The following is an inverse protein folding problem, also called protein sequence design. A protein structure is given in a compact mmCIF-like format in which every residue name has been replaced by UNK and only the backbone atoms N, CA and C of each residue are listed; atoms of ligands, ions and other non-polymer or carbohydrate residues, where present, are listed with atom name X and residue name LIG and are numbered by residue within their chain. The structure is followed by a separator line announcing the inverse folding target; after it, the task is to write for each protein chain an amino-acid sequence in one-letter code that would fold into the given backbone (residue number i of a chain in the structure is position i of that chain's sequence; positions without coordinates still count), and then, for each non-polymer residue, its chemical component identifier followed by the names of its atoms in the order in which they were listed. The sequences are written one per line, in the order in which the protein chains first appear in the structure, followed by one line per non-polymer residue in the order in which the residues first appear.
data_IF_642708672711
#
_entry.id   IF_642708672711
#
_cell.length_a   1.000
_cell.length_b   1.000
_cell.length_c   1.000
_cell.angle_alpha   90.00
_cell.angle_beta   90.00
_cell.angle_gamma   90.00
#
_symmetry.space_group_name_H-M   'P 1'
#
loop_
_entity.id
_entity.type
_entity.pdbx_description
1 polymer ?
#
# COMPACT_ATOMS: atom_id res chain seq x y z
N UNK A 1 17.40 -16.53 16.27
CA UNK A 1 16.92 -17.87 17.54
C UNK A 1 17.65 -18.81 17.07
N UNK A 2 19.30 -19.32 17.53
CA UNK A 2 19.37 -20.62 17.02
C UNK A 2 19.40 -21.86 18.35
N UNK A 3 18.98 -22.75 17.66
CA UNK A 3 18.44 -24.22 18.49
C UNK A 3 17.90 -25.23 17.51
N UNK A 4 18.37 -26.55 17.52
CA UNK A 4 18.36 -28.01 17.04
C UNK A 4 16.89 -28.15 16.29
N UNK A 5 16.09 -27.27 16.94
CA UNK A 5 14.34 -27.05 16.81
C UNK A 5 14.13 -26.11 15.69
N UNK A 6 14.89 -25.12 15.30
CA UNK A 6 14.80 -23.75 14.51
C UNK A 6 14.08 -24.08 13.08
N UNK A 7 13.82 -23.45 12.54
CA UNK A 7 13.50 -24.26 10.78
C UNK A 7 14.82 -22.89 10.43
N UNK A 8 15.40 -23.83 9.06
CA UNK A 8 16.79 -23.38 8.71
C UNK A 8 16.41 -22.29 7.79
N UNK A 9 15.33 -21.76 7.77
CA UNK A 9 15.09 -20.70 6.68
C UNK A 9 13.86 -19.56 7.24
N UNK A 10 14.62 -18.66 8.03
CA UNK A 10 14.18 -17.71 8.65
C UNK A 10 13.73 -16.04 7.55
N UNK A 11 12.80 -15.16 7.58
CA UNK A 11 12.31 -14.06 6.85
C UNK A 11 12.14 -12.85 7.80
N UNK A 12 13.14 -11.78 7.52
CA UNK A 12 12.92 -10.53 8.66
C UNK A 12 12.25 -10.03 7.55
N UNK A 13 11.14 -9.11 7.84
CA UNK A 13 10.78 -7.84 7.28
C UNK A 13 10.96 -6.56 7.86
N UNK A 14 11.54 -5.85 6.86
CA UNK A 14 11.83 -4.71 7.54
C UNK A 14 10.88 -3.11 6.66
N UNK A 15 10.82 -2.09 7.83
CA UNK A 15 10.23 -0.83 7.18
C UNK A 15 11.39 0.50 7.13
N UNK A 16 11.56 1.14 6.05
CA UNK A 16 12.33 2.10 6.16
C UNK A 16 11.40 3.21 5.53
N UNK A 17 11.97 4.14 6.54
CA UNK A 17 11.48 5.48 7.24
C UNK A 17 12.60 6.50 6.62
N UNK A 18 12.03 7.56 6.59
CA UNK A 18 12.82 8.80 6.26
C UNK A 18 13.12 9.35 7.48
N UNK A 19 14.37 10.27 8.51
CA UNK A 19 14.54 10.68 9.47
C UNK A 19 13.87 11.74 9.23
N UNK A 20 14.09 12.45 8.46
CA UNK A 20 13.39 14.16 8.51
C UNK A 20 11.71 14.14 7.43
N UNK A 21 11.39 14.32 7.65
CA UNK A 21 9.69 14.21 7.37
C UNK A 21 9.33 15.75 7.29
N UNK A 22 9.66 16.68 7.52
CA UNK A 22 9.63 18.19 7.80
C UNK A 22 8.76 18.91 6.41
N UNK A 23 9.58 18.11 5.14
CA UNK A 23 8.78 18.39 4.11
C UNK A 23 7.84 17.43 3.71
N UNK A 24 7.15 16.68 4.37
CA UNK A 24 6.28 15.72 4.23
C UNK A 24 4.94 16.45 4.68
N UNK A 25 3.86 15.94 3.81
CA UNK A 25 2.57 16.58 4.12
C UNK A 25 2.27 16.21 5.08
N UNK A 26 1.39 17.20 6.19
CA UNK A 26 1.03 17.10 7.74
C UNK A 26 0.18 15.59 8.02
N UNK A 27 -0.32 15.61 7.09
CA UNK A 27 -1.60 14.66 6.92
C UNK A 27 -1.30 13.39 6.86
N UNK A 28 -0.13 12.76 6.20
CA UNK A 28 0.26 11.93 6.02
C UNK A 28 1.32 11.41 6.86
N UNK A 29 2.20 12.59 7.62
CA UNK A 29 2.97 12.26 8.54
C UNK A 29 2.71 11.80 9.87
N UNK A 30 1.77 12.10 9.71
CA UNK A 30 0.55 11.80 11.20
C UNK A 30 0.33 10.54 11.18
N UNK A 31 -0.41 9.94 10.00
CA UNK A 31 -0.82 8.26 9.53
C UNK A 31 0.60 7.79 9.59
N UNK A 32 1.67 8.07 9.11
CA UNK A 32 3.45 7.76 9.52
C UNK A 32 3.16 7.05 10.42
N UNK A 33 3.40 8.51 11.46
CA UNK A 33 3.70 7.98 12.55
C UNK A 33 2.53 7.31 13.66
N UNK A 34 1.66 7.11 13.84
CA UNK A 34 0.68 6.24 14.41
C UNK A 34 0.71 4.96 13.97
N UNK A 35 0.93 4.89 12.68
CA UNK A 35 1.10 3.53 12.16
C UNK A 35 2.51 2.62 12.62
N UNK A 36 3.89 3.94 12.55
CA UNK A 36 4.89 3.19 13.41
C UNK A 36 4.76 2.93 14.60
N UNK A 37 3.66 3.36 15.42
CA UNK A 37 3.46 3.05 16.83
C UNK A 37 2.92 2.29 17.09
N UNK A 38 1.18 1.92 16.12
CA UNK A 38 0.83 1.05 15.81
C UNK A 38 1.74 -0.83 15.74
N UNK A 39 2.79 -0.84 15.19
CA UNK A 39 3.56 -1.63 14.57
C UNK A 39 4.74 -1.84 16.37
N UNK A 40 4.70 -0.98 16.27
CA UNK A 40 5.53 -1.22 17.32
C UNK A 40 5.16 -1.54 18.72
N UNK A 41 4.48 -1.16 19.35
CA UNK A 41 3.35 -1.01 20.23
C UNK A 41 2.15 -2.24 20.69
N UNK A 42 1.66 -2.55 19.29
CA UNK A 42 0.39 -3.26 19.58
C UNK A 42 0.47 -4.70 18.75
N UNK A 43 1.48 -4.07 17.57
CA UNK A 43 2.02 -5.41 16.61
C UNK A 43 2.02 -6.73 17.04
N UNK A 44 1.84 -7.19 18.43
CA UNK A 44 2.06 -8.58 18.64
C UNK A 44 0.88 -9.16 18.64
N UNK A 45 -0.24 -8.62 19.00
CA UNK A 45 -1.45 -9.52 18.60
C UNK A 45 -1.32 -9.81 16.89
N UNK A 46 -1.32 -8.68 16.25
CA UNK A 46 -1.33 -8.87 14.50
C UNK A 46 -0.30 -10.17 14.17
N UNK A 47 1.09 -9.69 14.78
CA UNK A 47 2.05 -10.45 14.49
C UNK A 47 1.77 -12.29 14.30
N UNK A 48 0.93 -12.87 15.51
CA UNK A 48 0.66 -13.79 16.18
C UNK A 48 -0.59 -14.52 15.13
N UNK A 49 -1.22 -13.87 14.56
CA UNK A 49 -2.46 -13.71 13.52
C UNK A 49 -2.00 -14.51 12.58
N UNK A 50 -0.94 -13.71 11.61
CA UNK A 50 -0.15 -13.71 10.31
C UNK A 50 0.75 -14.49 10.52
N UNK A 51 0.97 -15.66 11.62
CA UNK A 51 1.86 -16.27 11.61
C UNK A 51 3.55 -15.76 11.62
N UNK A 52 3.38 -14.53 12.11
CA UNK A 52 4.99 -13.99 12.27
C UNK A 52 5.27 -13.82 14.02
N UNK A 53 6.56 -13.74 14.05
CA UNK A 53 7.05 -14.24 15.11
C UNK A 53 7.39 -12.71 16.14
N UNK A 54 7.05 -11.97 16.87
CA UNK A 54 7.21 -10.76 17.76
C UNK A 54 8.47 -10.10 18.18
N UNK A 55 9.13 -9.02 17.80
CA UNK A 55 10.53 -9.03 17.96
C UNK A 55 10.76 -9.00 19.55
N UNK A 56 11.97 -8.81 19.68
CA UNK A 56 12.61 -8.85 21.03
C UNK A 56 12.54 -7.74 21.55
N UNK A 57 12.10 -7.75 23.20
CA UNK A 57 11.60 -6.57 24.08
C UNK A 57 13.18 -5.41 23.60
N UNK A 58 14.36 -5.63 23.77
CA UNK A 58 15.07 -5.32 22.96
C UNK A 58 15.36 -4.70 21.94
N UNK A 59 14.99 -5.71 20.91
CA UNK A 59 14.70 -4.85 19.61
C UNK A 59 13.52 -3.90 19.52
N UNK A 60 12.48 -4.25 20.24
CA UNK A 60 11.28 -3.17 20.44
C UNK A 60 12.07 -1.65 21.21
N UNK A 61 12.77 -1.73 22.21
CA UNK A 61 13.17 -0.20 22.95
C UNK A 61 13.96 0.14 21.92
N UNK A 62 14.73 -0.69 20.99
CA UNK A 62 15.46 0.16 20.36
C UNK A 62 14.81 0.75 18.95
N UNK A 63 14.03 -0.07 17.85
CA UNK A 63 12.74 0.48 17.08
C UNK A 63 12.15 2.11 17.95
N UNK A 64 11.89 1.97 19.14
CA UNK A 64 11.08 3.02 19.91
C UNK A 64 11.99 4.38 19.71
N UNK A 65 13.05 4.14 20.23
CA UNK A 65 14.23 5.15 20.60
C UNK A 65 14.54 5.47 18.83
N UNK A 66 14.75 4.62 18.27
CA UNK A 66 14.33 5.17 16.37
C UNK A 66 13.81 6.18 15.97
N UNK A 67 12.12 5.35 16.12
CA UNK A 67 11.55 6.29 16.29
C UNK A 67 11.17 7.64 16.58
N UNK A 68 11.70 7.55 17.65
CA UNK A 68 11.74 9.32 18.80
C UNK A 68 12.64 10.15 17.72
N UNK A 69 13.73 9.93 16.97
CA UNK A 69 14.51 10.69 16.37
C UNK A 69 14.15 11.23 15.14
N UNK A 70 12.85 10.17 14.32
CA UNK A 70 11.94 11.45 13.54
C UNK A 70 11.56 12.09 13.77
N UNK A 71 12.01 13.30 12.72
CA UNK A 71 11.88 14.82 12.63
C UNK A 71 10.36 15.35 11.71
N UNK A 72 9.58 15.59 12.99
CA UNK A 72 7.88 15.68 11.77
C UNK A 72 7.55 17.37 11.63
N UNK A 73 6.41 17.54 11.01
CA UNK A 73 6.37 19.01 10.45
C UNK A 73 5.41 19.46 11.68
N UNK A 74 5.78 20.42 12.11
CA UNK A 74 5.03 21.17 13.40
C UNK A 74 3.63 21.38 13.28
N UNK A 75 3.24 21.09 12.42
CA UNK A 75 1.66 21.46 11.99
C UNK A 75 0.88 19.98 11.52
N UNK A 76 1.67 19.13 12.14
CA UNK A 76 0.90 17.89 12.11
C UNK A 76 -0.07 17.54 13.45
N UNK A 77 -1.36 16.87 13.38
CA UNK A 77 -1.96 16.27 14.34
C UNK A 77 -1.74 15.37 15.00
N UNK A 78 -1.29 14.96 15.97
CA UNK A 78 -1.18 13.05 15.87
C UNK A 78 -2.48 12.86 15.76
N UNK A 79 -2.74 11.40 15.51
CA UNK A 79 -3.50 10.45 15.84
C UNK A 79 -3.78 10.18 17.13
N UNK A 80 -4.96 9.65 18.03
CA UNK A 80 -5.02 9.40 18.56
C UNK A 80 -5.76 7.69 19.08
N UNK A 81 -4.83 7.02 19.75
CA UNK A 81 -5.55 5.37 19.46
C UNK A 81 -6.98 5.82 20.31
N UNK A 82 -7.78 4.99 19.82
CA UNK A 82 -9.39 4.40 20.61
C UNK A 82 -9.08 3.58 21.40
N UNK A 83 -9.25 3.06 22.79
CA UNK A 83 -9.17 2.34 24.09
C UNK A 83 -10.37 1.19 23.90
N UNK A 84 -11.10 0.90 23.22
CA UNK A 84 -12.01 0.52 23.24
C UNK A 84 -13.70 0.72 21.98
N UNK A 85 -13.95 -0.51 21.80
CA UNK A 85 -15.28 -0.72 21.12
C UNK A 85 -16.69 -0.51 21.93
N UNK A 86 -16.73 0.71 22.39
CA UNK A 86 -17.76 1.56 22.58
C UNK A 86 -18.91 1.81 21.08
N UNK A 87 -19.93 1.20 20.57
CA UNK A 87 -20.08 1.65 19.65
C UNK A 87 -21.52 3.10 20.20
N UNK A 88 -20.88 3.99 20.39
CA UNK A 88 -21.72 5.28 20.21
C UNK A 88 -22.72 5.61 18.94
N UNK A 89 -23.76 5.37 18.66
CA UNK A 89 -24.55 6.04 17.33
C UNK A 89 -24.30 7.18 16.71
N UNK A 90 -23.35 7.46 16.06
CA UNK A 90 -22.68 8.35 14.69
C UNK A 90 -21.95 9.47 15.26
N UNK A 91 -20.60 8.68 15.24
CA UNK A 91 -19.15 9.75 14.71
C UNK A 91 -17.96 8.62 14.80
N UNK A 92 -17.03 9.10 13.61
CA UNK A 92 -15.90 9.17 13.81
C UNK A 92 -15.40 10.43 13.75
N UNK A 93 -14.62 11.06 14.50
CA UNK A 93 -14.04 12.60 14.29
C UNK A 93 -13.34 12.61 12.77
N UNK A 94 -12.80 13.55 12.19
CA UNK A 94 -12.31 13.45 10.82
C UNK A 94 -11.19 12.81 10.44
N UNK A 95 -10.67 13.02 12.03
CA UNK A 95 -9.01 12.67 12.84
C UNK A 95 -8.93 11.23 13.23
N UNK A 96 -9.51 10.67 13.19
CA UNK A 96 -9.68 9.45 14.36
C UNK A 96 -8.92 7.96 13.72
N UNK A 97 -8.59 7.49 13.87
CA UNK A 97 -8.15 6.39 13.19
C UNK A 97 -8.29 5.15 13.95
N UNK A 98 -9.69 4.67 13.50
CA UNK A 98 -10.19 3.38 14.08
C UNK A 98 -9.22 2.22 14.41
N UNK A 99 -9.36 1.67 15.24
CA UNK A 99 -8.14 0.44 15.23
C UNK A 99 -9.09 -1.28 15.32
N UNK A 100 -10.07 -1.11 14.66
CA UNK A 100 -11.30 -1.81 14.94
C UNK A 100 -10.46 -3.16 13.60
N UNK A 101 -9.87 -4.15 13.60
CA UNK A 101 -9.65 -4.79 13.33
C UNK A 101 -9.62 -6.51 13.94
N UNK A 102 -11.14 -6.38 14.96
CA UNK A 102 -11.17 -7.66 15.64
C UNK A 102 -12.27 -7.57 15.21
N UNK A 103 -12.47 -9.22 14.48
CA UNK A 103 -13.91 -10.26 14.38
C UNK A 103 -13.46 -11.64 13.82
N UNK A 104 -13.33 -11.95 15.15
CA UNK A 104 -12.86 -13.14 14.93
C UNK A 104 -14.05 -14.47 14.35
N UNK A 105 -13.50 -15.00 13.14
CA UNK A 105 -14.42 -15.40 12.16
C UNK A 105 -15.04 -16.82 12.43
N UNK A 106 -15.28 -16.93 13.71
CA UNK A 106 -16.22 -17.56 14.82
C UNK A 106 -17.46 -17.54 15.39
N UNK A 107 -18.46 -17.15 14.68
CA UNK A 107 -19.40 -17.62 15.22
C UNK A 107 -20.81 -16.82 14.46
N UNK A 108 -21.28 -17.35 13.54
CA UNK A 108 -22.57 -16.62 13.09
C UNK A 108 -23.76 -17.58 13.75
N UNK A 109 -24.28 -16.67 15.04
CA UNK A 109 -25.44 -17.07 15.75
C UNK A 109 -26.36 -16.37 15.12
N UNK A 110 -27.33 -17.07 14.09
CA UNK A 110 -28.50 -17.51 13.88
C UNK A 110 -29.40 -16.31 14.32
N UNK A 111 -29.76 -14.70 14.73
CA UNK A 111 -30.81 -14.11 15.59
C UNK A 111 -31.06 -13.33 15.14
N UNK A 112 -32.25 -13.02 14.06
CA UNK A 112 -33.00 -12.28 13.79
C UNK A 112 -33.01 -10.96 13.82
N UNK A 113 -32.91 -10.08 12.44
CA UNK A 113 -33.84 -9.04 12.45
C UNK A 113 -33.04 -7.80 11.66
N UNK A 114 -33.10 -6.77 11.03
CA UNK A 114 -33.52 -6.07 10.53
C UNK A 114 -31.53 -5.03 10.20
N UNK A 115 -31.76 -5.05 8.87
CA UNK A 115 -31.14 -3.30 8.09
C UNK A 115 -29.75 -3.58 7.51
N UNK A 116 -29.27 -4.63 7.31
CA UNK A 116 -28.29 -4.98 6.40
C UNK A 116 -27.99 -3.21 5.13
N UNK A 117 -26.79 -2.69 5.90
CA UNK A 117 -25.83 -2.22 4.52
C UNK A 117 -24.42 -2.16 5.11
N UNK A 118 -24.06 -3.56 4.92
CA UNK A 118 -22.55 -3.98 4.83
C UNK A 118 -21.97 -3.35 3.77
N UNK A 119 -21.48 -2.08 4.01
CA UNK A 119 -19.90 -1.61 3.24
C UNK A 119 -19.21 -1.87 3.60
N UNK A 120 -18.68 -3.40 3.12
CA UNK A 120 -17.37 -3.92 3.19
C UNK A 120 -15.83 -3.02 3.04
N UNK A 121 -15.37 -2.94 4.11
CA UNK A 121 -14.49 -2.30 4.26
C UNK A 121 -13.07 -2.43 3.26
N UNK A 122 -13.20 -3.68 2.82
CA UNK A 122 -12.52 -3.83 1.06
C UNK A 122 -13.29 -2.99 0.30
N UNK A 123 -14.24 -2.39 0.21
CA UNK A 123 -14.59 -1.68 -0.60
C UNK A 123 -14.43 0.01 -0.97
N UNK A 124 -14.39 0.58 0.86
CA UNK A 124 -14.19 1.53 1.06
C UNK A 124 -12.17 1.58 0.56
N UNK A 125 -11.43 0.65 1.15
CA UNK A 125 -10.29 0.84 0.26
C UNK A 125 -10.07 0.95 -0.83
N UNK A 126 -11.00 0.37 -1.99
CA UNK A 126 -10.92 0.51 -3.22
C UNK A 126 -11.21 1.41 -3.77
N UNK A 127 -12.75 2.21 -2.85
CA UNK A 127 -12.59 3.33 -3.61
C UNK A 127 -12.05 4.86 -3.13
N UNK A 128 -11.45 4.47 -2.08
CA UNK A 128 -10.33 5.60 -1.99
C UNK A 128 -8.99 5.76 -2.79
N UNK A 129 -8.56 4.21 -2.97
CA UNK A 129 -7.69 4.43 -4.14
C UNK A 129 -7.64 4.62 -5.44
N UNK A 130 -9.31 4.45 -5.73
CA UNK A 130 -9.89 4.94 -7.13
C UNK A 130 -10.34 6.63 -7.57
N UNK A 131 -10.54 6.73 -6.06
CA UNK A 131 -10.49 8.41 -5.59
C UNK A 131 -9.17 9.11 -6.20
N UNK A 132 -8.29 8.42 -5.38
CA UNK A 132 -6.35 9.15 -5.44
C UNK A 132 -6.00 9.32 -7.20
N UNK A 133 -6.13 7.70 -7.76
CA UNK A 133 -6.28 7.29 -9.11
C UNK A 133 -6.83 8.55 -9.57
N UNK A 134 -7.77 8.96 -9.49
CA UNK A 134 -9.24 9.98 -10.61
C UNK A 134 -8.55 11.54 -10.20
N UNK A 135 -8.23 11.49 -9.28
CA UNK A 135 -7.34 13.31 -9.42
C UNK A 135 -6.44 13.28 -9.93
N UNK A 136 -5.14 12.65 -9.73
CA UNK A 136 -3.94 12.67 -10.17
C UNK A 136 -4.19 12.31 -12.13
N UNK A 137 -4.86 11.78 -11.67
CA UNK A 137 -5.27 11.40 -13.92
C UNK A 137 -6.45 12.52 -14.28
N UNK A 138 -6.74 13.02 -13.62
CA UNK A 138 -7.51 14.37 -14.03
C UNK A 138 -6.28 15.65 -13.67
N UNK A 139 -5.63 15.75 -13.05
CA UNK A 139 -4.15 17.27 -12.86
C UNK A 139 -3.59 17.13 -13.85
N UNK A 140 -3.09 15.21 -14.12
CA UNK A 140 -2.13 15.20 -15.61
C UNK A 140 -3.06 15.48 -16.73
N UNK A 141 -4.48 15.11 -17.23
CA UNK A 141 -5.36 15.82 -18.22
C UNK A 141 -5.23 17.45 -18.54
N UNK A 142 -5.48 17.86 -17.41
CA UNK A 142 -5.23 19.59 -16.98
C UNK A 142 -4.16 20.20 -17.44
N UNK A 143 -2.96 20.02 -17.20
CA UNK A 143 -1.93 20.17 -17.84
C UNK A 143 -1.56 19.36 -19.28
N UNK A 144 -2.13 18.65 -19.86
CA UNK A 144 -1.86 18.15 -21.39
C UNK A 144 -2.48 19.29 -21.96
N UNK A 145 -3.78 19.34 -21.46
CA UNK A 145 -4.95 20.07 -21.96
C UNK A 145 -4.64 21.70 -21.90
N UNK A 146 -3.96 22.19 -20.83
CA UNK A 146 -3.46 23.45 -21.24
C UNK A 146 -2.09 23.66 -22.22
N UNK A 147 -0.97 22.55 -21.94
CA UNK A 147 0.03 22.48 -23.06
C UNK A 147 -0.25 22.47 -24.55
N UNK A 148 -1.78 21.94 -24.76
CA UNK A 148 -2.22 21.91 -26.20
C UNK A 148 -3.12 23.04 -26.72
N UNK A 149 -2.97 23.75 -26.03
CA UNK A 149 -4.08 25.12 -26.10
C UNK A 149 -2.85 25.95 -26.67
N UNK A 150 -1.87 25.81 -25.54
CA UNK A 150 -0.36 26.99 -25.71
C UNK A 150 0.38 26.73 -26.90
N UNK A 151 0.04 25.55 -27.35
CA UNK A 151 0.60 25.11 -29.33
C UNK A 151 -0.30 25.63 -30.21
N UNK A 152 -1.80 25.30 -30.24
CA UNK A 152 -2.57 25.68 -30.94
C UNK A 152 -2.23 27.27 -31.47
N UNK A 153 -2.11 28.35 -30.23
CA UNK A 153 -1.90 29.66 -30.12
C UNK A 153 -0.89 29.72 -31.07
N UNK A 154 0.17 29.08 -30.95
CA UNK A 154 1.28 29.55 -32.03
C UNK A 154 1.69 28.89 -33.12
N UNK A 155 0.58 28.40 -33.86
CA UNK A 155 0.27 27.80 -35.22
C UNK A 155 -0.46 28.52 -35.99
N UNK A 156 -1.54 29.52 -35.27
CA UNK A 156 -2.39 30.38 -36.31
C UNK A 156 -1.57 31.86 -36.74
N UNK A 157 -0.34 31.52 -37.75
CA UNK A 157 -0.21 32.80 -38.55
C UNK A 157 0.12 32.07 -39.75
N UNK A 158 -0.72 32.44 -40.86
CA UNK A 158 -0.36 32.45 -42.14
C UNK A 158 0.25 32.99 -42.98
N UNK A 159 1.55 33.54 -42.62
CA UNK A 159 2.37 34.48 -43.75
C UNK A 159 2.96 33.31 -44.87
N UNK A 160 2.10 33.70 -46.04
CA UNK A 160 2.25 33.80 -47.53
C UNK A 160 3.71 34.88 -48.00
N UNK A 161 4.69 34.57 -48.54
CA UNK A 161 5.28 34.69 -49.61
C UNK A 161 6.83 34.24 -49.85
N UNK A 162 7.14 33.71 -51.07
CA UNK A 162 8.14 34.03 -51.91
C UNK A 162 9.19 33.81 -51.78
N UNK A 163 9.78 32.66 -52.30
CA UNK A 163 10.72 32.12 -52.95
C UNK A 163 12.23 33.00 -53.12
N UNK A 164 12.96 31.83 -53.81
CA UNK A 164 14.45 31.68 -54.15
C UNK A 164 15.73 32.87 -53.39
N UNK A 165 16.45 31.55 -53.17
CA UNK A 165 17.79 31.63 -54.16
C UNK A 165 18.78 32.02 -53.44
N UNK A 166 19.66 30.98 -53.23
CA UNK A 166 21.45 31.08 -52.98
C UNK A 166 22.09 31.31 -51.45
N UNK A 167 22.40 29.97 -51.33
CA UNK A 167 24.33 30.14 -50.93
C UNK A 167 24.69 30.58 -49.18
N UNK A 168 25.23 29.87 -48.94
CA UNK A 168 26.46 30.04 -47.87
C UNK A 168 26.12 30.10 -46.14
N UNK A 169 26.18 28.55 -45.46
CA UNK A 169 27.47 28.65 -45.04
C UNK A 169 26.98 27.23 -44.17
N UNK A 170 28.52 26.28 -44.24
CA UNK A 170 28.19 25.02 -43.40
C UNK A 170 28.78 25.84 -42.02
N UNK A 171 27.69 25.39 -41.29
CA UNK A 171 28.04 25.60 -39.58
C UNK A 171 28.02 24.11 -39.45
N UNK A 172 28.53 23.97 -38.64
CA UNK A 172 29.73 23.02 -37.67
C UNK A 172 28.08 22.42 -36.84
N UNK A 173 27.27 21.80 -37.29
CA UNK A 173 26.59 21.19 -36.23
C UNK A 173 27.35 20.09 -35.20
N UNK A 174 27.01 21.27 -33.89
CA UNK A 174 27.54 20.67 -32.72
C UNK A 174 26.14 19.75 -32.10
N UNK A 175 26.12 18.78 -31.90
CA UNK A 175 25.21 17.76 -31.74
C UNK A 175 25.14 17.69 -30.34
N UNK A 176 23.58 18.79 -30.18
CA UNK A 176 23.53 18.60 -28.62
C UNK A 176 23.14 16.82 -28.05
N UNK A 177 23.35 16.93 -26.82
CA UNK A 177 22.99 15.09 -26.37
C UNK A 177 21.70 15.35 -26.09
N UNK A 178 21.37 14.28 -27.35
CA UNK A 178 19.67 13.98 -27.55
C UNK A 178 19.32 13.44 -26.13
N UNK A 179 18.66 14.08 -25.52
CA UNK A 179 18.58 13.15 -23.91
C UNK A 179 17.69 12.07 -24.23
N UNK A 180 18.40 10.96 -24.56
CA UNK A 180 17.84 9.66 -24.97
C UNK A 180 17.21 8.88 -23.49
N UNK A 181 17.01 9.77 -22.48
CA UNK A 181 16.46 9.52 -21.18
C UNK A 181 14.58 8.69 -21.42
N UNK A 182 13.63 9.48 -22.02
CA UNK A 182 12.58 8.79 -22.25
C UNK A 182 12.53 7.64 -23.02
N UNK A 183 13.31 7.25 -23.84
CA UNK A 183 13.64 5.83 -25.00
C UNK A 183 14.26 4.60 -23.23
N UNK A 184 15.25 5.52 -23.05
CA UNK A 184 15.50 4.33 -21.82
C UNK A 184 14.42 4.44 -21.09
N UNK A 185 13.79 5.16 -20.54
CA UNK A 185 12.45 4.89 -19.38
C UNK A 185 11.49 3.77 -19.91
N UNK A 186 11.22 3.94 -21.07
CA UNK A 186 10.12 3.55 -22.13
C UNK A 186 10.71 1.73 -21.99
N UNK A 187 11.86 1.91 -22.55
CA UNK A 187 12.64 0.56 -22.66
C UNK A 187 12.47 -0.21 -21.47
N UNK A 188 12.57 0.17 -20.18
CA UNK A 188 12.71 -0.54 -18.69
C UNK A 188 11.73 -0.34 -18.47
N UNK A 189 10.55 0.30 -18.90
CA UNK A 189 9.36 -0.01 -18.56
C UNK A 189 8.71 -1.13 -18.90
N UNK A 190 8.97 -1.44 -20.10
CA UNK A 190 8.64 -2.57 -21.34
C UNK A 190 9.10 -3.88 -20.91
N UNK A 191 10.55 -3.68 -20.04
CA UNK A 191 11.21 -5.21 -19.57
C UNK A 191 10.17 -5.27 -18.18
N UNK A 192 9.82 -4.86 -17.26
CA UNK A 192 8.96 -4.81 -16.07
C UNK A 192 7.74 -5.54 -16.35
N UNK A 193 7.13 -5.20 -17.40
CA UNK A 193 5.97 -5.30 -17.65
C UNK A 193 5.92 -6.58 -18.07
N UNK A 194 6.72 -7.02 -19.07
CA UNK A 194 7.11 -8.33 -19.34
C UNK A 194 7.32 -9.43 -18.30
N UNK A 195 8.28 -8.93 -17.65
CA UNK A 195 8.52 -9.83 -15.98
C UNK A 195 7.17 -10.27 -15.55
N UNK A 196 6.95 -9.06 -15.05
CA UNK A 196 5.47 -9.36 -13.87
C UNK A 196 4.43 -10.28 -14.29
N UNK A 197 4.39 -9.97 -16.15
CA UNK A 197 3.50 -11.04 -16.87
C UNK A 197 4.22 -12.26 -17.09
N UNK A 198 5.31 -12.50 -16.98
CA UNK A 198 5.93 -13.98 -17.14
C UNK A 198 5.87 -14.53 -15.54
N UNK A 199 5.51 -13.81 -14.85
CA UNK A 199 5.35 -14.38 -13.32
C UNK A 199 4.25 -14.53 -12.59
N UNK A 200 2.82 -13.53 -13.17
CA UNK A 200 1.40 -13.94 -13.01
C UNK A 200 1.46 -15.38 -13.84
N UNK A 201 2.16 -15.52 -15.04
CA UNK A 201 1.76 -17.22 -15.86
C UNK A 201 2.03 -18.12 -15.57
N UNK A 202 3.05 -18.11 -14.47
CA UNK A 202 3.64 -19.13 -13.40
C UNK A 202 2.69 -20.02 -12.95
N UNK A 203 2.18 -18.22 -11.92
CA UNK A 203 1.47 -18.78 -11.04
C UNK A 203 0.09 -19.44 -10.82
N UNK A 204 -0.60 -18.89 -11.91
CA UNK A 204 -1.65 -19.13 -12.32
C UNK A 204 -1.49 -21.05 -13.19
N UNK A 205 -0.48 -21.55 -13.76
CA UNK A 205 0.10 -22.68 -14.49
C UNK A 205 0.32 -23.57 -12.79
N UNK A 206 0.99 -23.42 -11.83
CA UNK A 206 1.66 -23.87 -10.75
C UNK A 206 -0.01 -24.05 -9.85
N UNK A 207 -0.75 -23.22 -9.80
CA UNK A 207 -2.21 -23.52 -8.93
C UNK A 207 -2.92 -24.49 -9.73
N UNK A 208 -3.06 -24.98 -10.67
CA UNK A 208 -3.59 -25.82 -11.37
C UNK A 208 -3.49 -26.61 -11.57
N UNK A 209 -2.25 -27.72 -10.64
CA UNK A 209 -1.33 -28.84 -10.78
C UNK A 209 -1.69 -29.20 -9.59
N UNK A 210 -2.15 -28.28 -8.24
CA UNK A 210 -2.44 -29.05 -7.38
C UNK A 210 -3.94 -29.58 -6.56
N UNK A 211 -4.55 -29.34 -7.58
CA UNK A 211 -6.21 -30.08 -7.43
C UNK A 211 -6.65 -31.23 -7.16
N UNK A 212 -5.67 -32.32 -6.94
CA UNK A 212 -6.41 -33.68 -6.90
C UNK A 212 -5.29 -34.17 -5.82
N UNK A 213 -5.44 -34.57 -4.16
CA UNK A 213 -5.80 -35.64 -3.89
C UNK A 213 -6.35 -35.11 -2.47
N UNK A 214 -7.47 -35.88 -2.09
CA UNK A 214 -7.53 -36.29 -0.31
C UNK A 214 -8.35 -35.45 0.20
N UNK A 215 -9.91 -36.05 0.22
CA UNK A 215 -10.87 -35.70 1.55
C UNK A 215 -10.52 -36.62 2.93
N UNK A 216 -10.33 -35.82 3.99
CA UNK A 216 -9.95 -36.54 5.20
C UNK A 216 -11.82 -36.90 5.63
N UNK A 217 -11.48 -38.32 6.30
CA UNK A 217 -12.59 -38.80 6.76
C UNK A 217 -12.88 -38.45 8.29
N UNK A 218 -14.15 -37.87 8.62
CA UNK A 218 -14.45 -37.44 9.72
C UNK A 218 -14.23 -38.72 10.95
N UNK A 219 -13.09 -38.41 12.05
CA UNK A 219 -13.27 -39.73 13.30
C UNK A 219 -13.82 -39.03 14.27
N UNK A 220 -14.92 -39.39 14.31
CA UNK A 220 -15.51 -39.08 15.88
C UNK A 220 -15.14 -39.45 16.90
N UNK A 221 -14.45 -39.08 17.64
CA UNK A 221 -13.84 -39.30 19.39
C UNK A 221 -15.14 -38.72 20.60
N UNK A 222 -15.75 -39.95 20.90
CA UNK A 222 -16.34 -39.65 21.84
C UNK A 222 -15.60 -39.68 23.40
N UNK A 223 -15.54 -38.25 24.08
CA UNK A 223 -15.42 -38.46 25.49
C UNK A 223 -15.99 -38.58 26.18
N UNK A 224 -16.22 -39.39 26.92
CA UNK A 224 -16.80 -39.70 28.21
C UNK A 224 -16.49 -39.41 29.11
N UNK A 225 -16.43 -38.53 30.42
CA UNK A 225 -16.14 -38.56 31.82
C UNK A 225 -16.62 -37.73 32.40
N UNK A 226 -17.88 -38.38 32.95
CA UNK A 226 -18.33 -37.64 34.59
C UNK A 226 -18.76 -38.35 35.57
N UNK A 227 -17.89 -38.08 36.42
CA UNK A 227 -17.51 -39.11 37.33
C UNK A 227 -18.11 -38.76 39.18
N UNK A 228 -19.10 -38.48 39.40
CA UNK A 228 -18.73 -38.97 41.11
C UNK A 228 -18.92 -38.16 42.06
N UNK A 229 -20.07 -37.22 42.46
CA UNK A 229 -20.18 -37.08 44.23
C UNK A 229 -21.08 -37.78 44.59
N UNK A 230 -21.09 -38.37 45.57
CA UNK A 230 -21.71 -38.88 46.58
C UNK A 230 -20.98 -39.47 47.90
#
# INVERSE_FOLDING_TARGET
MPGDSTWPIVLVSYLYVKKDQSSTNPKTAAALQAFIDMVIRDGDSLAAEFGFTSPSASLRSLSLSAASTIVYPANMVAFTSESSTMAYTGMGAPWQWSGMFHRPYDSVILGLGQCRLEVNVISSKRHSYDIYDSDVMQEALNKLREATHTHAAEQGSPQASQKDGAQLKRQVQEEAPVDNLPVVLSAVALTISVLAGCMGCFALLAARKSGGMGSPSPTSSTSQLYGSRT
#
